data_IF_829343596085
#
_entry.id   IF_829343596085
#
_cell.length_a   1.000
_cell.length_b   1.000
_cell.length_c   1.000
_cell.angle_alpha   90.00
_cell.angle_beta   90.00
_cell.angle_gamma   90.00
#
_symmetry.space_group_name_H-M   'P 1'
#
loop_
_entity.id
_entity.type
_entity.pdbx_description
1 polymer ?
#
# COMPACT_ATOMS: atom_id res chain seq x y z
N UNK A 1 13.09 -5.99 -2.34
CA UNK A 1 13.63 -5.33 -1.27
C UNK A 1 15.50 -5.78 -1.06
N UNK A 2 15.25 -7.28 -0.79
CA UNK A 2 16.83 -7.95 -0.57
C UNK A 2 17.77 -7.55 -1.59
N UNK A 3 17.42 -7.42 -3.16
CA UNK A 3 18.19 -7.33 -4.28
C UNK A 3 18.79 -6.10 -4.61
N UNK A 4 17.79 -4.60 -3.92
CA UNK A 4 18.34 -3.59 -4.38
C UNK A 4 18.77 -3.45 -2.67
N UNK A 5 19.11 -3.96 -1.57
CA UNK A 5 19.59 -3.72 0.20
C UNK A 5 19.06 -2.56 0.49
N UNK A 6 17.40 -2.90 0.20
CA UNK A 6 16.62 -2.00 1.08
C UNK A 6 15.90 -2.93 2.16
N UNK A 7 15.54 -2.28 3.31
CA UNK A 7 15.05 -2.75 4.73
C UNK A 7 13.37 -2.67 4.35
N UNK A 8 12.91 -3.91 4.44
CA UNK A 8 11.17 -4.22 3.96
C UNK A 8 10.53 -2.59 5.02
N UNK A 9 10.75 -2.14 5.72
CA UNK A 9 10.46 -1.14 7.11
C UNK A 9 10.59 0.10 5.71
N UNK A 10 11.26 0.16 4.70
CA UNK A 10 11.94 1.42 4.49
C UNK A 10 10.47 1.16 3.22
N UNK A 11 9.86 0.02 2.99
CA UNK A 11 9.18 -0.01 1.80
C UNK A 11 8.02 0.45 1.97
N UNK A 12 6.93 0.83 0.82
CA UNK A 12 5.55 0.88 0.70
C UNK A 12 4.62 0.01 -0.18
N UNK A 13 3.93 -0.59 0.33
CA UNK A 13 3.03 -1.28 -0.87
C UNK A 13 1.67 -0.93 -0.94
N UNK A 14 1.29 -1.36 -1.92
CA UNK A 14 -0.12 -0.97 -2.25
C UNK A 14 -0.92 -2.10 -2.61
N UNK A 15 -1.97 -3.16 -2.31
CA UNK A 15 -2.74 -3.34 -3.44
C UNK A 15 -4.00 -3.51 -2.93
N UNK A 16 -5.27 -4.55 -3.44
CA UNK A 16 -6.61 -4.15 -3.27
C UNK A 16 -7.00 -5.51 -2.95
N UNK A 17 -6.92 -6.77 -3.32
CA UNK A 17 -6.97 -7.71 -3.56
C UNK A 17 -6.51 -8.83 -2.36
N UNK A 18 -7.09 -9.99 -1.96
CA UNK A 18 -6.68 -10.81 -0.78
C UNK A 18 -4.84 -11.71 -1.32
N UNK A 19 -4.84 -11.68 -2.87
CA UNK A 19 -3.37 -12.27 -3.30
C UNK A 19 -2.45 -11.08 -2.53
N UNK A 20 -2.61 -9.86 -2.24
CA UNK A 20 -1.69 -8.84 -1.72
C UNK A 20 -1.47 -8.99 -0.27
N UNK A 21 -2.19 -9.64 0.39
CA UNK A 21 -1.79 -9.47 2.18
C UNK A 21 -0.41 -9.95 2.88
N UNK A 22 -0.08 -10.51 1.89
CA UNK A 22 0.92 -11.63 2.40
C UNK A 22 2.28 -10.06 2.60
N UNK A 23 2.21 -9.31 1.13
CA UNK A 23 2.70 -8.16 0.89
C UNK A 23 2.62 -7.38 1.49
N UNK A 24 1.35 -6.35 1.81
CA UNK A 24 0.58 -5.19 2.73
C UNK A 24 1.90 -5.40 3.96
N UNK A 25 1.48 -6.98 4.96
CA UNK A 25 1.82 -7.32 5.83
C UNK A 25 3.66 -7.14 6.33
N UNK A 26 4.46 -7.39 4.94
CA UNK A 26 5.79 -7.60 5.16
C UNK A 26 6.09 -5.89 5.11
N UNK A 27 5.53 -4.91 4.08
CA UNK A 27 6.22 -3.75 4.07
C UNK A 27 5.76 -2.87 4.97
N UNK A 28 6.83 -1.73 5.16
CA UNK A 28 6.86 -0.98 6.75
C UNK A 28 5.70 0.10 6.72
N UNK A 29 4.71 0.21 5.24
CA UNK A 29 3.27 0.62 4.94
C UNK A 29 3.01 0.19 4.07
N UNK A 30 2.33 -0.85 4.59
CA UNK A 30 1.02 -1.25 3.56
C UNK A 30 -0.73 -0.60 3.49
N UNK A 31 -0.65 -0.15 2.45
CA UNK A 31 -1.51 0.89 1.76
C UNK A 31 -2.76 -0.24 1.19
N UNK A 32 -4.03 0.17 1.41
CA UNK A 32 -5.32 -0.27 0.76
C UNK A 32 -5.59 0.59 -0.08
N UNK A 33 -5.99 0.06 -1.25
CA UNK A 33 -6.67 0.85 -2.33
C UNK A 33 -8.35 1.17 -1.63
N UNK A 34 -9.61 1.97 -2.33
CA UNK A 34 -10.58 2.69 -1.95
C UNK A 34 -11.51 1.36 -2.17
N UNK A 35 -11.27 0.56 -3.14
CA UNK A 35 -11.72 -0.38 -3.90
C UNK A 35 -11.48 -1.67 -3.36
N UNK A 36 -10.47 -1.95 -2.27
CA UNK A 36 -10.36 -3.06 -1.74
C UNK A 36 -10.82 -3.67 -1.07
N UNK A 37 -10.66 -5.38 -1.07
CA UNK A 37 -11.83 -6.20 -0.30
C UNK A 37 -11.69 -5.84 1.01
N UNK A 38 -12.42 -6.34 2.03
CA UNK A 38 -12.78 -5.70 3.65
C UNK A 38 -11.68 -6.41 4.12
N UNK A 39 -10.97 -7.54 4.17
CA UNK A 39 -9.80 -8.05 4.64
C UNK A 39 -9.14 -7.69 4.41
N UNK A 40 -8.21 -6.89 3.65
CA UNK A 40 -7.38 -5.89 2.60
C UNK A 40 -7.36 -4.83 3.18
N UNK A 41 -7.98 -4.77 3.48
CA UNK A 41 -8.39 -2.88 4.39
C UNK A 41 -8.67 -3.13 5.61
N UNK A 42 -8.75 -4.47 6.26
CA UNK A 42 -8.61 -4.60 7.66
C UNK A 42 -7.14 -4.49 8.42
N UNK A 43 -6.27 -5.32 7.15
CA UNK A 43 -4.43 -5.61 7.53
C UNK A 43 -3.84 -4.14 7.41
N UNK A 44 -4.42 -3.44 6.44
CA UNK A 44 -3.31 -2.16 6.03
C UNK A 44 -3.42 -1.15 6.80
N UNK A 45 -2.24 0.12 6.79
CA UNK A 45 -1.64 0.64 7.73
C UNK A 45 -2.69 1.96 6.92
N UNK A 46 -2.79 2.22 5.84
CA UNK A 46 -3.51 2.66 5.66
C UNK A 46 -4.89 2.61 4.36
N UNK A 47 -5.64 3.66 3.96
CA UNK A 47 -6.60 3.21 3.20
C UNK A 47 -6.69 4.73 2.14
N UNK A 48 -6.55 4.61 0.99
CA UNK A 48 -6.56 5.58 -0.22
C UNK A 48 -8.02 5.28 -1.23
N UNK A 49 -8.08 6.30 -1.95
CA UNK A 49 -9.03 6.58 -3.10
C UNK A 49 -9.15 5.23 -3.70
N UNK A 50 -10.04 5.09 -4.75
CA UNK A 50 -10.34 3.60 -5.09
C UNK A 50 -9.19 3.61 -6.57
N UNK A 51 -8.76 2.97 -6.76
CA UNK A 51 -8.09 2.84 -8.44
C UNK A 51 -9.14 4.03 -9.85
N UNK A 52 -10.21 3.90 -9.97
CA UNK A 52 -11.16 4.76 -10.53
C UNK A 52 -10.92 6.22 -10.27
N UNK A 53 -10.14 6.84 -8.57
CA UNK A 53 -10.26 8.16 -7.99
C UNK A 53 -8.26 8.47 -8.11
N UNK A 54 -7.46 7.54 -8.72
CA UNK A 54 -6.36 7.16 -8.60
C UNK A 54 -5.80 7.71 -7.15
N UNK A 55 -6.02 6.49 -6.69
CA UNK A 55 -5.68 6.14 -5.07
C UNK A 55 -3.81 5.96 -5.12
N UNK A 56 -3.39 5.16 -6.58
CA UNK A 56 -2.34 4.99 -6.26
C UNK A 56 -1.44 6.58 -6.12
N UNK A 57 -1.56 7.12 -6.57
CA UNK A 57 -1.09 8.93 -7.16
C UNK A 57 -1.26 9.30 -5.41
N UNK A 58 -2.44 9.12 -4.83
CA UNK A 58 -2.79 10.05 -3.63
C UNK A 58 -2.42 9.32 -2.68
N UNK A 59 -1.47 7.82 -2.41
CA UNK A 59 -0.83 7.10 -1.78
C UNK A 59 1.05 7.88 -2.30
N UNK A 60 1.25 8.12 -2.99
CA UNK A 60 2.53 8.67 -3.54
C UNK A 60 2.89 10.19 -3.03
N UNK A 61 1.74 10.91 -3.31
CA UNK A 61 1.65 11.67 -2.69
C UNK A 61 1.57 12.31 -1.33
N UNK A 62 0.99 11.51 -0.97
CA UNK A 62 0.73 11.90 0.88
C UNK A 62 1.82 10.90 1.64
N UNK A 63 2.68 9.80 0.97
CA UNK A 63 4.20 9.14 1.84
C UNK A 63 5.25 9.15 1.27
N UNK A 64 4.94 9.74 0.28
CA UNK A 64 6.83 9.89 -0.54
C UNK A 64 7.07 11.23 -0.97
N UNK A 65 6.10 11.78 -1.95
CA UNK A 65 6.09 13.07 -2.53
C UNK A 65 6.14 14.42 -1.68
N UNK A 66 5.40 14.45 -0.65
CA UNK A 66 4.42 14.98 0.04
C UNK A 66 4.14 16.41 -0.62
N UNK A 67 3.74 16.55 -1.55
CA UNK A 67 2.88 17.60 -2.04
C UNK A 67 1.75 18.26 -1.21
#
# INVERSE_FOLDING_TARGET
AEHYGIALSETLAIGDSPNDLDMLKAAGLGVAMGNAAAEVKALAGAIVSTNEEDGVAEALDRYILRK
#
